data_IF_432163233162
#
_entry.id   IF_432163233162
#
_cell.length_a   1.000
_cell.length_b   1.000
_cell.length_c   1.000
_cell.angle_alpha   90.00
_cell.angle_beta   90.00
_cell.angle_gamma   90.00
#
_symmetry.space_group_name_H-M   'P 1'
#
loop_
_entity.id
_entity.type
_entity.pdbx_description
1 polymer ?
#
# COMPACT_ATOMS: atom_id res chain seq x y z
N UNK A 1 -20.18 -65.56 -5.69
CA UNK A 1 -19.92 -64.20 -5.16
C UNK A 1 -19.68 -64.13 -3.94
N UNK A 2 -18.34 -63.45 -3.57
CA UNK A 2 -17.96 -63.50 -1.86
C UNK A 2 -18.13 -62.55 -1.40
N UNK A 3 -18.98 -62.59 0.01
CA UNK A 3 -19.07 -62.13 0.92
C UNK A 3 -18.20 -60.91 1.59
N UNK A 4 -18.75 -59.33 1.77
CA UNK A 4 -18.54 -58.82 2.54
C UNK A 4 -18.44 -59.02 4.12
N UNK A 5 -17.37 -59.42 4.90
CA UNK A 5 -17.31 -58.93 6.33
C UNK A 5 -17.52 -57.32 6.86
N UNK A 6 -18.10 -57.16 8.21
CA UNK A 6 -18.47 -56.15 8.77
C UNK A 6 -16.94 -56.47 9.52
N UNK A 7 -16.74 -55.09 9.62
CA UNK A 7 -15.98 -54.72 10.75
C UNK A 7 -16.38 -53.54 11.78
N UNK A 8 -17.14 -53.71 12.62
CA UNK A 8 -17.27 -52.98 13.94
C UNK A 8 -16.05 -52.34 14.46
N UNK A 9 -16.20 -51.49 14.82
CA UNK A 9 -14.92 -50.67 15.59
C UNK A 9 -15.19 -49.09 16.19
N UNK A 10 -16.07 -48.41 17.23
CA UNK A 10 -15.94 -47.77 17.50
C UNK A 10 -14.82 -46.93 17.82
N UNK A 11 -15.05 -45.41 17.68
CA UNK A 11 -13.82 -44.57 18.97
C UNK A 11 -14.85 -43.24 19.02
N UNK A 12 -15.33 -42.95 20.23
CA UNK A 12 -16.14 -41.60 21.07
C UNK A 12 -15.68 -40.36 20.65
N UNK A 13 -16.52 -39.41 20.28
CA UNK A 13 -16.32 -37.99 20.64
C UNK A 13 -15.94 -37.55 21.87
N UNK A 14 -15.40 -36.54 21.94
CA UNK A 14 -15.34 -35.35 22.87
C UNK A 14 -14.70 -33.95 22.81
N UNK A 15 -15.94 -33.62 22.90
CA UNK A 15 -14.94 -31.98 22.72
C UNK A 15 -15.07 -31.25 23.96
N UNK A 16 -14.04 -30.35 24.23
CA UNK A 16 -13.68 -29.70 25.77
C UNK A 16 -14.24 -28.40 25.56
N UNK A 17 -15.05 -27.35 26.21
CA UNK A 17 -15.52 -26.65 25.87
C UNK A 17 -15.29 -26.02 27.66
N UNK A 18 -14.66 -25.24 28.12
CA UNK A 18 -14.28 -24.65 29.57
C UNK A 18 -14.76 -23.01 29.47
N UNK A 19 -15.73 -22.68 30.79
CA UNK A 19 -16.06 -21.62 30.90
C UNK A 19 -16.59 -22.12 32.08
N UNK A 20 -15.48 -20.63 33.62
CA UNK A 20 -15.99 -20.64 34.26
C UNK A 20 -15.89 -19.21 34.55
N UNK A 21 -16.80 -18.95 35.17
CA UNK A 21 -16.30 -17.28 36.00
C UNK A 21 -16.57 -17.60 37.41
N UNK A 22 -16.14 -16.29 38.03
CA UNK A 22 -15.99 -15.60 39.66
C UNK A 22 -16.27 -14.97 40.04
N UNK A 23 -17.27 -14.73 41.23
CA UNK A 23 -17.49 -13.47 41.72
C UNK A 23 -16.80 -13.07 42.96
N UNK A 24 -16.64 -11.95 43.20
CA UNK A 24 -15.62 -11.87 44.56
C UNK A 24 -16.82 -10.54 44.88
N UNK A 25 -17.19 -10.46 46.53
CA UNK A 25 -17.65 -9.77 47.31
C UNK A 25 -17.25 -8.76 47.72
N UNK A 26 -18.61 -7.75 47.76
CA UNK A 26 -18.09 -6.93 48.03
C UNK A 26 -18.21 -6.43 50.28
N UNK A 27 -17.66 -5.38 50.60
CA UNK A 27 -17.38 -4.84 51.93
C UNK A 27 -16.75 -4.32 52.70
N UNK A 28 -16.54 -2.79 53.10
CA UNK A 28 -15.47 -2.78 54.36
C UNK A 28 -15.39 -1.25 53.99
N UNK A 29 -16.06 -0.34 55.14
CA UNK A 29 -16.33 1.57 55.42
C UNK A 29 -15.34 1.55 56.62
N UNK A 30 -14.48 2.80 56.43
CA UNK A 30 -14.28 3.78 57.42
C UNK A 30 -12.54 4.44 56.92
N UNK A 31 -12.28 5.27 57.13
CA UNK A 31 -12.63 6.29 58.31
C UNK A 31 -12.45 7.39 59.13
N UNK A 32 -11.28 8.55 58.73
CA UNK A 32 -10.52 9.74 59.28
C UNK A 32 -9.81 9.57 60.37
N UNK A 33 -9.03 11.26 59.59
CA UNK A 33 -7.74 11.40 60.60
C UNK A 33 -6.78 11.65 59.75
N UNK A 34 -6.45 13.59 60.37
CA UNK A 34 -5.44 14.56 59.84
C UNK A 34 -4.36 14.76 60.83
N UNK A 35 -3.09 14.98 59.85
CA UNK A 35 -2.32 15.58 60.85
C UNK A 35 -0.77 15.73 60.72
N UNK A 36 -0.01 16.60 59.99
CA UNK A 36 0.94 17.20 59.99
C UNK A 36 2.56 16.90 59.53
N UNK A 37 2.99 16.92 58.15
CA UNK A 37 4.67 16.92 58.15
C UNK A 37 5.66 17.01 58.52
N UNK A 38 7.00 16.81 58.12
CA UNK A 38 7.64 16.31 56.50
C UNK A 38 8.06 15.30 56.37
N UNK A 39 8.49 15.16 55.36
CA UNK A 39 10.18 15.05 54.63
C UNK A 39 10.75 13.75 54.52
N UNK A 40 10.87 12.70 53.19
CA UNK A 40 11.87 11.80 52.77
C UNK A 40 11.58 10.42 53.20
N UNK A 41 11.62 9.60 51.90
CA UNK A 41 11.89 8.43 51.84
C UNK A 41 10.44 7.23 51.02
N UNK A 42 11.31 6.55 49.87
CA UNK A 42 10.90 5.30 49.67
C UNK A 42 9.08 5.12 48.59
N UNK A 43 9.88 4.95 47.37
CA UNK A 43 9.31 4.21 46.54
C UNK A 43 7.87 3.18 47.11
N UNK A 44 7.31 3.22 46.00
CA UNK A 44 6.31 2.33 46.12
C UNK A 44 5.26 2.06 44.77
N UNK A 45 5.79 2.28 43.29
CA UNK A 45 4.82 1.72 42.33
C UNK A 45 5.49 0.00 42.09
N UNK A 46 3.85 -0.47 42.50
CA UNK A 46 4.32 -2.01 42.30
C UNK A 46 4.14 -2.43 40.84
N UNK A 47 5.76 -2.92 40.72
CA UNK A 47 5.71 -3.77 39.08
C UNK A 47 5.55 -4.80 38.78
N UNK A 48 4.53 -4.80 37.98
CA UNK A 48 4.32 -6.19 37.83
C UNK A 48 5.80 -7.32 37.40
N UNK A 49 5.65 -8.33 38.11
CA UNK A 49 6.63 -8.95 38.01
C UNK A 49 6.25 -10.09 36.89
N UNK A 50 6.92 -9.91 35.86
CA UNK A 50 6.96 -10.78 34.44
C UNK A 50 7.95 -11.84 35.22
N UNK A 51 8.17 -13.36 34.83
CA UNK A 51 9.02 -14.08 35.84
C UNK A 51 10.13 -13.80 34.90
N UNK A 52 11.61 -13.65 34.97
CA UNK A 52 12.49 -13.73 34.50
C UNK A 52 13.18 -14.59 34.26
N UNK A 53 13.24 -15.44 32.74
CA UNK A 53 14.07 -16.89 32.28
C UNK A 53 15.20 -16.03 33.28
N UNK A 54 16.22 -17.46 33.89
CA UNK A 54 17.45 -17.16 33.91
C UNK A 54 18.51 -17.05 32.74
N UNK A 55 18.99 -16.05 32.73
CA UNK A 55 20.18 -15.79 32.11
C UNK A 55 20.92 -16.87 31.74
N UNK A 56 21.50 -18.03 31.41
CA UNK A 56 22.68 -18.52 31.35
C UNK A 56 24.22 -17.69 31.71
N UNK A 57 25.22 -18.30 31.64
CA UNK A 57 26.36 -17.18 31.72
C UNK A 57 26.58 -17.01 30.26
N UNK A 58 26.87 -15.57 30.62
CA UNK A 58 27.11 -15.17 28.77
C UNK A 58 28.73 -15.50 28.82
N UNK A 59 28.22 -16.25 27.55
CA UNK A 59 29.65 -16.51 27.05
C UNK A 59 30.05 -15.75 26.51
N UNK A 60 31.09 -14.99 26.18
CA UNK A 60 31.52 -13.79 25.47
C UNK A 60 31.62 -14.35 24.22
N UNK A 61 31.12 -13.97 22.91
CA UNK A 61 31.20 -14.14 21.45
C UNK A 61 32.88 -13.75 21.46
N UNK A 62 33.90 -15.03 21.36
CA UNK A 62 35.11 -15.00 20.71
C UNK A 62 34.75 -14.54 18.94
N UNK A 63 34.93 -13.86 18.22
CA UNK A 63 34.87 -13.48 16.93
C UNK A 63 35.32 -14.60 16.30
N UNK A 64 35.50 -15.25 15.16
CA UNK A 64 36.21 -16.59 14.39
C UNK A 64 37.38 -15.49 14.22
N UNK A 65 38.22 -16.55 14.17
CA UNK A 65 39.50 -15.93 14.07
C UNK A 65 39.79 -15.39 12.41
N UNK A 66 39.73 -13.72 12.14
CA UNK A 66 39.46 -13.53 10.81
C UNK A 66 38.41 -12.43 10.66
N UNK A 67 37.80 -11.88 11.59
CA UNK A 67 36.83 -10.97 11.20
C UNK A 67 37.63 -10.00 11.54
N UNK A 68 37.73 -8.87 10.15
CA UNK A 68 38.12 -7.76 9.97
C UNK A 68 37.29 -7.26 10.56
N UNK A 69 37.46 -6.35 11.73
CA UNK A 69 36.97 -5.23 12.69
C UNK A 69 36.70 -4.10 11.53
N UNK A 70 35.71 -3.30 11.34
CA UNK A 70 35.83 -2.15 10.09
C UNK A 70 36.90 -0.80 11.12
N UNK A 71 38.26 -1.11 10.39
CA UNK A 71 39.05 -0.58 11.37
C UNK A 71 38.56 1.33 10.78
N UNK A 72 38.96 2.03 11.96
CA UNK A 72 38.41 3.27 12.07
C UNK A 72 39.77 4.49 10.83
N UNK A 73 39.04 4.22 9.88
CA UNK A 73 39.89 5.15 8.95
C UNK A 73 39.86 6.25 8.65
N UNK A 74 40.83 6.95 9.31
CA UNK A 74 41.08 8.23 9.56
C UNK A 74 41.28 8.68 8.06
N UNK A 75 40.30 9.43 7.32
CA UNK A 75 39.95 9.74 5.98
C UNK A 75 40.57 11.43 6.13
N UNK A 76 41.79 11.00 5.35
CA UNK A 76 42.32 12.63 5.41
C UNK A 76 42.81 12.70 3.43
N UNK A 77 41.77 11.72 2.83
CA UNK A 77 41.97 11.79 1.48
C UNK A 77 40.61 12.19 0.91
N UNK A 78 40.21 12.48 -0.34
CA UNK A 78 39.35 12.66 -0.87
C UNK A 78 38.23 11.61 -0.73
N UNK A 79 36.92 12.48 -0.94
CA UNK A 79 35.58 11.54 -0.44
C UNK A 79 34.81 11.59 -1.01
N UNK A 80 33.50 10.51 -1.08
CA UNK A 80 32.43 10.49 -2.29
C UNK A 80 31.49 11.00 -1.32
N UNK A 81 30.89 12.27 -1.82
CA UNK A 81 29.64 12.80 -1.39
C UNK A 81 28.49 12.61 -1.75
N UNK A 82 28.03 11.64 -2.92
CA UNK A 82 26.95 10.85 -2.91
C UNK A 82 27.41 9.70 -4.03
N UNK A 83 26.19 9.10 -4.49
CA UNK A 83 26.29 8.06 -5.09
C UNK A 83 25.00 7.41 -5.56
N UNK A 84 24.84 7.04 -6.41
CA UNK A 84 23.29 6.89 -7.48
C UNK A 84 23.50 5.54 -8.39
N UNK A 85 22.46 5.04 -7.54
CA UNK A 85 21.66 4.52 -6.52
C UNK A 85 22.33 4.79 -4.94
N UNK A 86 21.69 5.41 -4.23
CA UNK A 86 22.08 6.14 -3.20
C UNK A 86 22.30 4.58 -2.19
N UNK A 87 23.12 4.79 -1.34
CA UNK A 87 23.71 3.66 -0.42
C UNK A 87 22.43 3.21 0.28
N UNK A 88 21.76 1.78 0.43
CA UNK A 88 20.91 1.52 1.15
C UNK A 88 18.98 1.64 0.38
N UNK A 89 19.74 2.17 -0.94
CA UNK A 89 18.63 1.87 -1.65
C UNK A 89 18.02 0.99 -2.34
N UNK A 90 16.44 0.35 -1.70
CA UNK A 90 16.42 -0.91 -1.76
C UNK A 90 15.23 -1.14 -3.13
N UNK A 91 15.50 -0.09 -4.36
CA UNK A 91 14.14 -0.56 -5.55
C UNK A 91 14.92 0.25 -6.23
N UNK A 92 16.42 0.45 -6.87
CA UNK A 92 17.12 0.87 -7.69
C UNK A 92 15.78 0.48 -8.81
N UNK A 93 16.35 1.48 -9.99
CA UNK A 93 15.74 0.38 -11.39
C UNK A 93 16.82 0.09 -12.12
N UNK A 94 16.42 -0.93 -12.91
CA UNK A 94 17.26 -2.02 -13.66
C UNK A 94 17.79 -1.50 -14.81
N UNK A 95 17.58 -0.22 -15.25
CA UNK A 95 18.26 0.46 -16.20
C UNK A 95 18.18 1.67 -16.42
N UNK A 96 18.92 2.71 -16.94
CA UNK A 96 18.73 3.62 -17.27
C UNK A 96 18.45 4.29 -18.46
N UNK A 97 17.73 4.77 -18.54
CA UNK A 97 17.16 5.40 -19.88
C UNK A 97 18.01 6.40 -20.33
N UNK A 98 18.47 5.61 -22.13
CA UNK A 98 19.18 6.57 -22.80
C UNK A 98 20.43 5.71 -22.79
N UNK A 99 20.58 4.67 -22.02
CA UNK A 99 21.84 3.18 -22.11
C UNK A 99 21.65 2.59 -23.10
N UNK A 100 22.11 1.99 -23.98
CA UNK A 100 22.43 0.62 -24.78
C UNK A 100 22.17 0.02 -24.33
N UNK A 101 21.35 -0.84 -24.58
CA UNK A 101 21.26 -2.55 -24.38
C UNK A 101 20.18 -2.57 -22.75
N UNK A 102 19.59 -1.33 -22.22
CA UNK A 102 19.13 -1.45 -21.40
C UNK A 102 19.82 -1.05 -19.74
N UNK A 103 21.42 -0.62 -20.04
CA UNK A 103 22.28 -0.82 -19.36
C UNK A 103 21.93 -0.01 -17.82
N UNK A 104 22.42 0.02 -17.14
CA UNK A 104 22.34 0.57 -15.71
C UNK A 104 23.45 1.38 -15.76
N UNK A 105 23.37 2.93 -15.23
CA UNK A 105 24.49 3.55 -14.97
C UNK A 105 24.33 3.49 -13.17
N UNK A 106 25.37 3.29 -12.51
CA UNK A 106 25.45 3.81 -11.37
C UNK A 106 26.49 4.66 -10.90
N UNK A 107 26.63 5.98 -10.28
CA UNK A 107 27.47 6.63 -10.42
C UNK A 107 27.84 6.97 -8.64
N UNK A 108 29.09 8.16 -8.47
CA UNK A 108 29.79 8.26 -7.77
C UNK A 108 30.29 9.91 -7.53
N UNK A 109 30.09 10.51 -6.73
CA UNK A 109 30.41 12.03 -7.00
C UNK A 109 31.39 12.23 -5.82
N UNK A 110 32.13 13.09 -6.24
CA UNK A 110 33.34 13.32 -5.18
C UNK A 110 33.20 14.39 -4.71
N UNK A 111 34.08 14.97 -3.39
CA UNK A 111 33.97 16.22 -3.16
C UNK A 111 35.01 17.26 -4.15
N UNK A 112 36.30 16.64 -4.72
CA UNK A 112 36.97 16.97 -5.36
C UNK A 112 37.56 16.61 -6.62
N UNK A 113 37.96 17.09 -7.71
CA UNK A 113 38.57 16.67 -9.07
C UNK A 113 39.32 15.23 -9.00
N UNK A 114 38.94 14.00 -8.97
CA UNK A 114 39.62 12.88 -9.42
C UNK A 114 40.55 12.57 -10.01
N UNK A 115 41.52 11.92 -9.91
CA UNK A 115 42.78 11.50 -11.12
C UNK A 115 42.20 10.56 -12.28
N UNK A 116 40.90 10.78 -13.22
CA UNK A 116 40.26 9.51 -14.00
C UNK A 116 40.90 8.77 -14.84
N UNK A 117 42.50 8.61 -14.80
CA UNK A 117 42.94 7.13 -14.93
C UNK A 117 42.95 5.92 -14.23
N UNK A 118 42.81 6.38 -12.92
CA UNK A 118 43.09 5.56 -11.50
C UNK A 118 41.79 4.73 -11.44
N UNK A 119 40.71 5.56 -12.07
CA UNK A 119 39.39 5.44 -12.13
C UNK A 119 38.70 4.33 -13.47
N UNK A 120 38.92 3.12 -12.74
CA UNK A 120 38.43 2.13 -14.43
C UNK A 120 37.78 0.61 -13.79
N UNK A 121 37.61 0.01 -14.60
CA UNK A 121 36.74 -1.39 -14.35
C UNK A 121 37.06 -2.07 -12.83
N UNK A 122 38.49 -1.80 -12.73
CA UNK A 122 38.90 -2.56 -11.28
C UNK A 122 38.90 -1.34 -10.07
N UNK A 123 39.16 -0.59 -10.52
CA UNK A 123 39.11 0.24 -9.11
C UNK A 123 37.27 0.56 -8.85
N UNK A 124 36.77 0.80 -9.92
CA UNK A 124 35.05 0.83 -9.62
C UNK A 124 34.31 -0.56 -9.79
N UNK A 125 33.96 -0.98 -9.33
CA UNK A 125 32.79 -2.40 -9.46
C UNK A 125 31.77 -2.52 -8.76
N UNK A 126 30.39 -3.44 -9.08
CA UNK A 126 29.45 -3.37 -9.13
C UNK A 126 29.24 -5.36 -9.09
N UNK A 127 28.49 -5.70 -8.20
CA UNK A 127 28.80 -6.89 -8.16
C UNK A 127 26.94 -7.36 -7.30
N UNK A 128 26.19 -8.42 -7.69
CA UNK A 128 25.40 -8.78 -6.88
C UNK A 128 25.78 -9.72 -5.53
N UNK A 129 25.11 -9.68 -4.70
CA UNK A 129 25.31 -10.00 -3.26
C UNK A 129 25.50 -11.43 -3.50
N UNK A 130 26.46 -12.03 -3.23
CA UNK A 130 27.13 -13.35 -3.28
C UNK A 130 27.49 -13.91 -4.68
N UNK A 131 27.44 -13.14 -5.73
CA UNK A 131 27.99 -13.01 -7.05
C UNK A 131 28.94 -12.94 -7.21
N UNK A 132 29.50 -13.19 -8.38
CA UNK A 132 30.88 -12.61 -9.34
C UNK A 132 30.42 -10.84 -9.82
N UNK A 133 31.46 -10.27 -9.47
CA UNK A 133 31.38 -8.71 -9.82
C UNK A 133 31.44 -8.91 -11.41
N UNK A 134 30.46 -7.74 -11.93
CA UNK A 134 30.37 -7.76 -13.23
C UNK A 134 30.81 -7.23 -13.57
N UNK A 135 30.81 -7.48 -15.36
CA UNK A 135 31.72 -7.13 -16.36
C UNK A 135 30.88 -5.63 -16.89
N UNK A 136 31.82 -4.01 -16.41
CA UNK A 136 31.33 -3.18 -17.02
C UNK A 136 31.17 -3.22 -18.91
N UNK A 137 30.45 -2.23 -19.37
CA UNK A 137 30.42 -1.90 -20.79
C UNK A 137 31.42 -0.30 -20.87
N UNK A 138 31.30 0.18 -19.61
CA UNK A 138 32.54 1.21 -19.96
C UNK A 138 32.16 1.58 -17.82
N UNK A 139 33.35 2.37 -18.08
CA UNK A 139 33.66 3.06 -16.58
C UNK A 139 34.45 4.56 -16.94
N UNK A 140 33.36 5.54 -16.59
CA UNK A 140 34.09 6.99 -17.54
C UNK A 140 34.39 8.04 -16.00
N UNK A 141 34.91 9.03 -15.96
CA UNK A 141 35.02 9.58 -15.39
C UNK A 141 34.88 11.53 -15.64
N UNK A 142 34.16 12.56 -14.99
CA UNK A 142 33.93 13.48 -15.59
C UNK A 142 34.19 14.57 -14.49
N UNK A 143 35.62 15.20 -14.83
CA UNK A 143 36.52 16.15 -13.83
C UNK A 143 35.48 17.53 -13.63
N UNK A 144 34.54 17.82 -14.74
CA UNK A 144 33.94 19.22 -14.79
C UNK A 144 32.97 18.91 -13.63
N UNK A 145 32.35 18.07 -13.19
CA UNK A 145 30.98 17.38 -12.65
C UNK A 145 31.73 15.95 -11.47
N UNK A 146 32.78 16.44 -11.26
CA UNK A 146 33.39 15.36 -9.97
C UNK A 146 32.63 13.78 -10.52
N UNK A 147 31.99 13.10 -11.61
CA UNK A 147 31.47 11.87 -11.16
C UNK A 147 31.97 10.79 -11.82
N UNK A 148 32.41 10.01 -11.16
CA UNK A 148 32.83 8.48 -11.50
C UNK A 148 31.06 7.58 -12.11
N UNK A 149 31.50 7.29 -13.24
CA UNK A 149 30.01 6.48 -14.19
C UNK A 149 30.73 4.95 -14.01
N UNK A 150 29.90 3.90 -13.73
CA UNK A 150 30.05 3.06 -14.11
C UNK A 150 28.81 2.57 -14.83
N UNK A 151 28.73 1.94 -16.35
CA UNK A 151 28.22 1.40 -16.78
C UNK A 151 27.71 0.21 -17.26
N UNK A 152 26.31 -0.61 -17.08
CA UNK A 152 26.79 -2.16 -17.44
C UNK A 152 26.27 -2.19 -18.93
N UNK A 153 26.85 -3.84 -18.80
CA UNK A 153 26.59 -4.04 -20.58
C UNK A 153 25.26 -4.90 -20.66
N UNK A 154 24.53 -4.49 -19.66
CA UNK A 154 22.81 -5.19 -20.02
C UNK A 154 21.82 -4.51 -18.14
N UNK A 155 20.70 -4.46 -19.06
CA UNK A 155 19.82 -4.40 -17.55
C UNK A 155 20.69 -5.18 -16.24
N UNK A 156 20.62 -4.58 -14.77
CA UNK A 156 20.51 -5.54 -13.62
C UNK A 156 19.78 -6.63 -13.84
N UNK A 157 19.24 -7.32 -13.02
CA UNK A 157 18.47 -8.87 -12.42
C UNK A 157 17.68 -8.14 -11.72
N UNK A 158 16.59 -8.22 -11.53
CA UNK A 158 15.17 -7.64 -10.90
C UNK A 158 15.61 -8.06 -9.17
N UNK A 159 15.12 -7.39 -8.54
CA UNK A 159 14.58 -7.73 -7.22
C UNK A 159 16.21 -8.36 -6.82
N UNK A 160 17.51 -8.05 -6.96
CA UNK A 160 18.71 -8.38 -6.62
C UNK A 160 19.73 -7.72 -5.44
N UNK A 161 19.76 -7.63 -4.77
CA UNK A 161 21.00 -6.85 -3.97
C UNK A 161 22.16 -7.12 -4.72
N UNK A 162 22.80 -5.49 -4.96
CA UNK A 162 24.22 -5.42 -5.40
C UNK A 162 25.03 -4.41 -4.45
N UNK A 163 25.98 -4.52 -4.60
CA UNK A 163 27.22 -4.13 -3.82
C UNK A 163 28.52 -3.40 -5.13
N UNK A 164 28.19 -2.05 -4.82
CA UNK A 164 29.30 -0.84 -5.18
C UNK A 164 30.61 -0.68 -4.35
N UNK A 165 31.47 -1.01 -4.91
CA UNK A 165 32.57 -0.63 -4.73
C UNK A 165 33.67 0.69 -5.42
N UNK A 166 33.59 1.26 -4.62
CA UNK A 166 35.36 2.15 -5.14
C UNK A 166 36.59 2.17 -4.10
N UNK A 167 37.49 1.33 -5.12
CA UNK A 167 38.77 1.01 -3.96
C UNK A 167 39.53 2.74 -3.71
N UNK A 168 40.24 2.23 -2.25
CA UNK A 168 40.94 3.20 -1.45
C UNK A 168 42.04 3.68 -2.52
N UNK A 169 42.57 2.54 -3.46
CA UNK A 169 43.32 3.29 -4.26
C UNK A 169 43.74 4.37 -5.68
N UNK A 170 42.32 4.77 -5.21
CA UNK A 170 41.46 5.69 -6.10
C UNK A 170 42.21 6.97 -5.82
N UNK A 171 43.04 7.60 -6.73
CA UNK A 171 43.60 9.10 -6.41
C UNK A 171 43.09 10.32 -6.97
N UNK A 172 43.65 11.20 -6.33
CA UNK A 172 42.74 12.64 -7.25
C UNK A 172 44.23 13.41 -7.50
N UNK A 173 44.16 14.76 -8.56
CA UNK A 173 45.21 14.62 -9.43
C UNK A 173 46.27 14.79 -9.02
N UNK A 174 46.21 15.75 -6.79
CA UNK A 174 48.02 15.75 -6.47
C UNK A 174 48.22 14.05 -6.25
N UNK A 175 47.59 13.00 -6.56
CA UNK A 175 47.77 11.41 -6.21
C UNK A 175 47.83 11.37 -4.70
N UNK A 176 46.98 12.05 -3.75
CA UNK A 176 46.38 11.64 -2.82
C UNK A 176 45.48 10.61 -3.08
N UNK A 177 45.26 9.00 -1.77
CA UNK A 177 44.52 8.45 -2.44
C UNK A 177 43.32 8.68 -1.84
N UNK A 178 42.24 8.15 -1.85
CA UNK A 178 40.60 8.01 -0.66
C UNK A 178 41.19 7.23 0.68
N UNK A 179 41.97 6.09 0.16
CA UNK A 179 42.49 5.60 1.53
C UNK A 179 41.63 4.54 1.51
N UNK A 180 40.35 4.52 2.14
CA UNK A 180 39.41 3.42 2.32
C UNK A 180 38.58 3.38 1.36
N UNK A 181 37.89 1.64 0.83
CA UNK A 181 37.00 1.67 0.18
C UNK A 181 35.96 2.82 0.77
N UNK A 182 35.44 2.69 -0.71
CA UNK A 182 33.96 3.64 -0.45
C UNK A 182 33.08 2.08 -1.29
N UNK A 183 32.47 1.67 -0.01
CA UNK A 183 31.34 0.94 -0.27
C UNK A 183 29.89 0.83 0.08
N UNK A 184 28.87 0.84 -1.12
CA UNK A 184 27.35 1.33 -0.65
C UNK A 184 27.06 -0.28 -1.47
N UNK A 185 25.29 -0.49 -0.97
CA UNK A 185 24.83 -1.53 -1.27
C UNK A 185 23.26 -0.68 -2.18
N UNK A 186 22.80 -1.18 -2.56
CA UNK A 186 21.21 -0.69 -3.19
C UNK A 186 20.71 -2.23 -3.46
N UNK A 187 19.07 -2.39 -3.56
CA UNK A 187 18.48 -3.73 -4.49
C UNK A 187 17.69 -3.12 -5.36
N UNK A 188 17.97 -3.81 -6.65
CA UNK A 188 16.92 -3.25 -7.41
C UNK A 188 15.44 -3.56 -7.42
N UNK A 189 14.26 -3.10 -8.06
CA UNK A 189 13.44 -3.16 -8.06
C UNK A 189 12.97 -4.30 -9.22
N UNK A 190 11.57 -4.87 -8.47
CA UNK A 190 11.28 -6.29 -8.70
C UNK A 190 10.80 -6.17 -10.64
N UNK A 191 10.71 -7.09 -10.66
CA UNK A 191 10.38 -7.01 -12.63
C UNK A 191 9.10 -6.28 -12.88
N UNK A 192 8.85 -5.15 -13.28
CA UNK A 192 7.52 -4.60 -13.60
C UNK A 192 6.88 -6.29 -14.35
N UNK A 193 5.46 -6.13 -13.61
CA UNK A 193 4.97 -7.12 -14.63
C UNK A 193 4.10 -6.69 -15.70
N UNK A 194 3.96 -7.11 -16.59
CA UNK A 194 3.44 -6.51 -17.66
C UNK A 194 2.40 -5.89 -17.40
N UNK A 195 1.94 -4.55 -18.17
CA UNK A 195 0.76 -3.55 -17.82
C UNK A 195 -0.49 -4.39 -17.41
N UNK A 196 -0.97 -3.92 -15.94
CA UNK A 196 -2.26 -5.05 -15.44
C UNK A 196 -3.21 -4.71 -16.70
N UNK A 197 -4.07 -6.00 -16.97
CA UNK A 197 -5.40 -6.02 -17.82
C UNK A 197 -5.81 -4.56 -17.47
N UNK A 198 -6.14 -4.58 -18.41
CA UNK A 198 -7.70 -3.19 -18.45
C UNK A 198 -8.87 -3.88 -17.40
N UNK A 199 -9.50 -3.38 -16.86
CA UNK A 199 -10.67 -3.78 -16.03
C UNK A 199 -12.07 -3.39 -16.72
N UNK A 200 -12.56 -4.15 -17.25
CA UNK A 200 -13.63 -4.31 -17.79
C UNK A 200 -14.80 -4.23 -17.50
N UNK A 201 -15.63 -2.81 -17.18
CA UNK A 201 -16.84 -3.09 -16.13
C UNK A 201 -18.18 -3.24 -17.13
N UNK A 202 -18.22 -3.37 -18.08
CA UNK A 202 -19.18 -3.44 -19.50
C UNK A 202 -20.25 -2.61 -19.21
N UNK A 203 -21.60 -2.78 -18.60
CA UNK A 203 -22.70 -1.72 -18.14
C UNK A 203 -22.01 -1.28 -16.99
N UNK A 204 -21.32 -1.27 -16.37
CA UNK A 204 -21.37 -0.19 -14.88
C UNK A 204 -20.32 0.80 -15.07
N UNK A 205 -19.72 0.43 -16.27
CA UNK A 205 -18.57 1.64 -16.32
C UNK A 205 -19.22 3.50 -16.80
N UNK A 206 -20.42 3.01 -16.89
CA UNK A 206 -21.40 4.33 -16.71
C UNK A 206 -21.23 4.99 -15.35
N UNK A 207 -20.70 3.85 -14.33
CA UNK A 207 -21.54 4.20 -12.85
C UNK A 207 -20.37 4.87 -11.82
N UNK A 208 -21.19 5.85 -11.08
CA UNK A 208 -19.73 6.55 -10.57
C UNK A 208 -19.93 5.23 -9.10
N UNK A 209 -21.39 4.75 -8.73
CA UNK A 209 -21.14 3.89 -7.26
C UNK A 209 -22.24 2.97 -7.89
N UNK A 210 -22.45 1.64 -7.36
CA UNK A 210 -23.11 0.81 -7.23
C UNK A 210 -23.37 0.19 -5.26
N UNK A 211 -24.19 -0.23 -5.71
CA UNK A 211 -24.61 -0.66 -4.06
C UNK A 211 -25.95 -2.18 -4.39
N UNK A 212 -25.68 -3.29 -3.55
CA UNK A 212 -26.56 -4.11 -3.72
C UNK A 212 -27.30 -4.63 -2.59
N UNK A 213 -26.50 -3.60 -1.53
CA UNK A 213 -27.79 -3.67 -0.27
C UNK A 213 -28.29 -2.75 0.11
N UNK A 214 -28.56 -1.27 -0.62
CA UNK A 214 -28.64 0.08 -0.26
C UNK A 214 -27.79 0.62 0.09
N UNK A 215 -28.33 1.68 0.77
CA UNK A 215 -27.59 3.37 0.69
C UNK A 215 -27.60 3.67 2.23
N UNK A 216 -27.17 3.98 3.43
CA UNK A 216 -27.27 4.98 4.23
C UNK A 216 -26.55 6.27 4.15
N UNK A 217 -27.11 7.06 4.33
CA UNK A 217 -26.89 8.62 4.43
C UNK A 217 -26.74 9.10 6.17
N UNK A 218 -25.60 9.50 6.92
CA UNK A 218 -25.95 10.47 7.89
C UNK A 218 -26.47 11.66 8.02
N UNK A 219 -27.07 12.38 8.94
CA UNK A 219 -27.79 13.62 8.67
C UNK A 219 -26.45 14.67 9.14
N UNK A 220 -25.08 14.63 8.88
CA UNK A 220 -24.11 15.37 9.00
C UNK A 220 -24.07 16.60 7.87
N UNK A 221 -24.05 17.79 7.83
CA UNK A 221 -24.01 18.64 7.10
C UNK A 221 -22.19 18.91 6.79
N UNK A 222 -22.17 19.17 5.33
CA UNK A 222 -23.16 19.21 4.02
C UNK A 222 -23.42 17.95 3.99
N UNK A 223 -25.05 17.38 3.28
CA UNK A 223 -24.78 16.14 2.66
C UNK A 223 -23.86 15.74 2.02
N UNK A 224 -23.89 14.20 1.70
CA UNK A 224 -22.70 13.76 0.98
C UNK A 224 -23.14 14.09 -0.68
N UNK A 225 -22.23 14.20 -1.59
CA UNK A 225 -22.03 14.39 -3.00
C UNK A 225 -21.52 13.57 -3.64
N UNK A 226 -22.32 13.03 -4.91
CA UNK A 226 -21.77 12.06 -5.78
C UNK A 226 -21.84 12.80 -7.42
N UNK A 227 -20.75 12.87 -7.71
CA UNK A 227 -20.54 13.30 -9.23
C UNK A 227 -20.40 12.05 -10.19
N UNK A 228 -21.45 11.48 -10.42
CA UNK A 228 -21.25 10.51 -11.39
C UNK A 228 -22.74 9.50 -11.20
N UNK A 229 -23.59 8.37 -12.37
CA UNK A 229 -24.66 7.82 -12.34
C UNK A 229 -24.20 6.86 -11.03
N UNK A 230 -25.27 6.81 -10.37
CA UNK A 230 -25.86 5.54 -9.28
C UNK A 230 -26.50 4.21 -10.02
N UNK A 231 -26.23 3.34 -9.36
CA UNK A 231 -27.18 1.98 -9.66
C UNK A 231 -27.48 0.95 -8.15
N UNK A 232 -28.54 0.70 -8.35
CA UNK A 232 -29.03 0.43 -6.72
C UNK A 232 -29.87 -0.60 -7.04
N UNK A 233 -29.27 -2.10 -6.61
CA UNK A 233 -30.05 -3.13 -6.43
C UNK A 233 -31.11 -3.36 -5.27
N UNK A 234 -31.60 -3.08 -4.33
CA UNK A 234 -32.06 -3.39 -3.28
C UNK A 234 -33.71 -3.00 -3.26
N UNK A 235 -34.89 -3.48 -3.19
CA UNK A 235 -35.81 -2.80 -3.03
C UNK A 235 -35.99 -2.09 -1.58
N UNK A 236 -35.99 -0.97 -2.01
CA UNK A 236 -36.30 0.70 -1.12
C UNK A 236 -37.55 0.30 -0.23
N UNK A 237 -37.21 0.74 1.27
CA UNK A 237 -38.06 0.74 2.40
C UNK A 237 -38.01 2.59 2.86
N UNK A 238 -37.71 3.59 1.93
CA UNK A 238 -38.07 4.65 2.39
C UNK A 238 -37.83 5.69 1.07
N UNK A 239 -39.12 6.68 0.94
CA UNK A 239 -38.87 7.60 -0.19
C UNK A 239 -38.44 9.29 0.61
N UNK A 240 -37.83 9.43 0.07
CA UNK A 240 -37.71 11.34 -0.61
C UNK A 240 -36.46 11.89 -0.82
N UNK A 241 -36.23 11.71 -2.08
CA UNK A 241 -35.06 12.14 -3.01
C UNK A 241 -35.73 12.38 -4.54
N UNK A 242 -35.68 14.37 -4.78
CA UNK A 242 -35.67 14.54 -5.94
C UNK A 242 -34.60 13.84 -7.06
N UNK A 243 -34.86 13.24 -7.50
CA UNK A 243 -34.17 13.27 -9.25
C UNK A 243 -33.61 14.63 -9.68
N UNK A 244 -32.30 14.65 -10.32
CA UNK A 244 -32.03 15.61 -11.00
C UNK A 244 -32.91 15.26 -12.33
N UNK A 245 -33.78 15.91 -12.94
CA UNK A 245 -34.83 15.94 -14.11
C UNK A 245 -36.05 15.53 -13.62
N UNK A 246 -36.56 15.94 -12.77
CA UNK A 246 -37.95 16.30 -12.13
C UNK A 246 -38.92 15.35 -13.07
N UNK A 247 -39.24 14.24 -12.20
CA UNK A 247 -40.34 13.21 -12.20
C UNK A 247 -40.04 12.35 -10.86
N UNK A 248 -40.85 12.98 -10.05
CA UNK A 248 -40.98 12.50 -8.35
C UNK A 248 -41.28 10.75 -8.35
N UNK A 249 -40.85 10.09 -9.00
CA UNK A 249 -41.07 8.87 -8.41
C UNK A 249 -40.14 7.24 -8.95
N UNK A 250 -39.18 7.69 -7.60
CA UNK A 250 -38.24 6.26 -7.33
C UNK A 250 -37.31 7.01 -6.16
N UNK A 251 -37.71 6.54 -5.04
CA UNK A 251 -37.12 6.90 -3.37
C UNK A 251 -35.69 6.36 -3.55
N UNK A 252 -34.39 7.33 -3.34
CA UNK A 252 -33.31 6.64 -2.67
C UNK A 252 -33.20 7.30 -0.83
N UNK A 253 -33.05 6.43 -0.47
CA UNK A 253 -32.28 6.43 0.71
C UNK A 253 -32.52 5.70 1.93
N UNK A 254 -32.03 4.70 2.86
CA UNK A 254 -32.53 4.61 4.11
C UNK A 254 -33.29 5.83 4.98
N UNK A 255 -34.08 5.54 5.64
CA UNK A 255 -34.86 5.93 6.96
C UNK A 255 -34.25 6.54 7.47
N UNK A 256 -34.24 7.96 7.58
CA UNK A 256 -33.80 8.82 9.05
C UNK A 256 -33.55 10.29 8.57
N UNK A 257 -32.83 10.70 6.81
CA UNK A 257 -32.50 11.61 6.70
C UNK A 257 -31.27 11.96 6.14
N UNK A 258 -31.54 13.34 5.29
CA UNK A 258 -30.52 13.66 4.95
C UNK A 258 -29.74 12.74 3.33
N UNK A 259 -30.64 13.25 2.49
CA UNK A 259 -30.61 12.18 1.17
C UNK A 259 -29.04 12.47 0.69
N UNK A 260 -28.10 12.19 0.09
CA UNK A 260 -27.10 12.84 -0.68
C UNK A 260 -27.55 13.47 -2.08
N UNK A 261 -26.60 14.59 -2.38
CA UNK A 261 -26.85 15.06 -4.16
C UNK A 261 -26.13 14.55 -5.15
N UNK A 262 -26.91 13.93 -5.74
CA UNK A 262 -26.60 12.97 -7.10
C UNK A 262 -26.17 14.19 -8.12
N UNK A 263 -25.41 13.99 -8.75
CA UNK A 263 -24.68 14.80 -9.88
C UNK A 263 -25.12 14.18 -11.33
N UNK A 264 -26.06 13.02 -11.42
CA UNK A 264 -26.32 12.08 -12.62
C UNK A 264 -27.34 11.33 -12.33
N UNK A 265 -27.04 10.31 -13.15
CA UNK A 265 -28.44 9.19 -13.38
C UNK A 265 -28.49 8.17 -12.71
N UNK A 266 -29.81 7.69 -12.55
CA UNK A 266 -29.88 6.42 -11.33
C UNK A 266 -30.63 5.65 -11.82
N UNK A 267 -30.21 4.36 -11.39
CA UNK A 267 -30.72 3.28 -12.52
C UNK A 267 -30.71 2.00 -10.59
N UNK A 268 -32.50 1.45 -10.68
CA UNK A 268 -32.80 0.68 -9.83
C UNK A 268 -33.55 -0.36 -10.52
N UNK A 269 -34.36 -1.22 -9.70
CA UNK A 269 -34.80 -2.44 -10.06
C UNK A 269 -36.19 -1.61 -10.13
N UNK A 270 -36.68 -0.63 -9.94
CA UNK A 270 -37.72 0.08 -10.00
C UNK A 270 -38.03 1.41 -10.87
N UNK A 271 -36.55 1.51 -11.24
CA UNK A 271 -36.38 2.83 -11.92
C UNK A 271 -35.22 2.97 -13.16
N UNK A 272 -34.92 3.23 -13.83
CA UNK A 272 -35.99 3.04 -14.91
C UNK A 272 -36.48 2.01 -15.42
N UNK A 273 -35.94 0.25 -15.16
CA UNK A 273 -36.41 -0.47 -15.19
C UNK A 273 -35.68 -2.11 -14.31
N UNK A 274 -35.91 -2.74 -14.65
CA UNK A 274 -35.21 -4.36 -13.83
C UNK A 274 -34.30 -4.70 -14.44
N UNK A 275 -34.29 -4.37 -15.79
CA UNK A 275 -33.33 -5.65 -17.04
C UNK A 275 -32.25 -4.67 -16.78
N UNK A 276 -32.39 -3.38 -17.21
CA UNK A 276 -31.05 -2.39 -17.02
C UNK A 276 -30.24 -2.38 -15.30
N UNK A 277 -30.83 -2.46 -14.60
CA UNK A 277 -30.10 -2.48 -13.12
C UNK A 277 -29.68 -4.31 -12.84
N UNK A 278 -30.34 -4.78 -12.97
CA UNK A 278 -29.80 -6.36 -13.37
C UNK A 278 -28.44 -6.97 -14.41
N UNK A 279 -28.40 -6.09 -15.39
CA UNK A 279 -27.51 -6.44 -16.25
C UNK A 279 -26.53 -5.56 -15.76
N UNK A 280 -26.30 -4.29 -15.66
CA UNK A 280 -25.59 -3.62 -14.38
C UNK A 280 -24.87 -4.66 -13.38
N UNK A 281 -25.55 -4.94 -12.79
CA UNK A 281 -24.87 -5.92 -11.07
C UNK A 281 -24.12 -7.12 -12.02
N UNK A 282 -24.79 -7.75 -13.15
CA UNK A 282 -24.33 -8.78 -13.76
C UNK A 282 -22.89 -8.50 -14.28
N UNK A 283 -22.39 -7.30 -14.78
CA UNK A 283 -21.51 -7.09 -15.38
C UNK A 283 -20.53 -6.44 -14.75
N UNK A 284 -20.77 -5.91 -13.50
CA UNK A 284 -20.24 -5.41 -12.35
C UNK A 284 -19.49 -7.25 -11.34
N UNK A 285 -20.15 -7.93 -11.14
CA UNK A 285 -19.76 -9.11 -10.64
C UNK A 285 -18.79 -9.83 -11.61
N UNK A 286 -19.30 -9.91 -12.88
CA UNK A 286 -18.37 -10.22 -14.26
C UNK A 286 -16.10 -9.17 -13.93
N UNK A 287 -16.72 -8.34 -13.83
CA UNK A 287 -15.59 -7.28 -13.83
C UNK A 287 -14.86 -7.56 -12.53
N UNK A 288 -14.91 -7.76 -11.59
CA UNK A 288 -14.95 -8.20 -10.24
C UNK A 288 -14.36 -9.53 -10.00
N UNK A 289 -14.88 -11.06 -10.67
CA UNK A 289 -14.56 -12.06 -11.15
C UNK A 289 -13.18 -12.44 -12.08
N UNK A 290 -13.39 -10.97 -12.89
CA UNK A 290 -11.90 -10.88 -13.64
C UNK A 290 -10.56 -10.07 -13.20
N UNK A 291 -10.66 -9.84 -12.18
CA UNK A 291 -9.62 -9.38 -11.04
C UNK A 291 -9.81 -10.02 -9.90
N UNK A 292 -10.59 -10.89 -9.43
CA UNK A 292 -10.35 -11.95 -8.46
C UNK A 292 -9.71 -13.43 -8.51
N UNK A 293 -9.27 -14.17 -8.18
CA UNK A 293 -8.36 -15.27 -8.17
C UNK A 293 -9.35 -16.31 -8.29
N UNK A 294 -8.91 -17.28 -9.10
CA UNK A 294 -9.52 -18.27 -9.82
C UNK A 294 -9.63 -19.69 -8.50
N UNK A 295 -9.06 -19.72 -7.12
CA UNK A 295 -9.33 -20.33 -6.38
C UNK A 295 -10.15 -19.43 -5.50
N UNK A 296 -11.90 -20.14 -5.27
CA UNK A 296 -12.94 -19.38 -4.83
C UNK A 296 -12.52 -18.75 -3.60
N UNK A 297 -13.46 -17.82 -3.26
CA UNK A 297 -12.88 -17.00 -1.32
C UNK A 297 -12.46 -17.78 -0.85
N UNK A 298 -11.70 -17.82 0.03
CA UNK A 298 -10.71 -16.81 0.01
C UNK A 298 -9.39 -17.34 -0.54
N UNK A 299 -8.82 -16.32 -1.70
CA UNK A 299 -7.50 -16.39 -2.14
C UNK A 299 -6.84 -15.45 -2.75
N UNK A 300 -6.02 -14.91 -3.21
CA UNK A 300 -5.25 -13.61 -3.78
C UNK A 300 -4.53 -14.09 -5.24
N UNK A 301 -4.91 -13.37 -6.54
CA UNK A 301 -3.27 -13.90 -6.87
C UNK A 301 -4.27 -14.04 -8.68
N UNK A 302 -5.43 -13.72 -8.85
CA UNK A 302 -5.94 -13.88 -10.31
C UNK A 302 -4.97 -13.62 -11.50
N UNK A 303 -4.23 -12.41 -11.40
CA UNK A 303 -3.95 -11.83 -12.87
C UNK A 303 -2.39 -12.48 -13.12
N UNK A 304 -1.98 -13.58 -12.47
CA UNK A 304 -0.72 -13.98 -12.24
C UNK A 304 0.46 -13.12 -11.92
N UNK A 305 1.76 -13.62 -11.40
CA UNK A 305 2.81 -12.55 -11.42
C UNK A 305 2.65 -11.45 -10.48
N UNK A 306 1.47 -11.48 -9.28
CA UNK A 306 1.37 -9.92 -8.89
C UNK A 306 2.40 -9.86 -7.65
N UNK A 307 2.90 -8.91 -6.95
CA UNK A 307 3.96 -8.55 -6.24
C UNK A 307 2.98 -8.64 -5.06
N UNK A 308 3.52 -9.76 -3.60
CA UNK A 308 3.13 -10.00 -2.46
C UNK A 308 3.46 -8.97 -1.78
N UNK A 309 2.24 -8.45 -1.61
CA UNK A 309 2.09 -6.78 0.06
C UNK A 309 2.19 -8.05 1.42
N UNK A 310 3.12 -7.99 2.13
CA UNK A 310 3.17 -8.85 3.28
C UNK A 310 2.49 -8.57 4.23
N UNK A 311 1.88 -9.78 5.03
CA UNK A 311 0.56 -9.91 5.53
C UNK A 311 0.71 -9.02 7.11
N UNK A 312 -0.78 -8.33 6.91
CA UNK A 312 -0.54 -7.04 7.91
C UNK A 312 -0.71 -5.90 7.44
N UNK A 313 -0.36 -5.61 6.18
CA UNK A 313 -0.06 -4.41 5.82
C UNK A 313 -0.66 -2.98 5.57
N UNK A 314 -0.38 -2.29 6.66
CA UNK A 314 -0.51 -0.69 6.32
C UNK A 314 0.31 -0.15 5.61
N UNK A 315 -0.07 0.48 4.77
CA UNK A 315 0.81 1.06 3.31
C UNK A 315 0.85 2.48 3.97
N UNK A 316 1.57 3.45 3.55
CA UNK A 316 1.90 5.08 3.37
C UNK A 316 2.45 5.08 4.25
N UNK A 317 3.19 6.51 4.28
CA UNK A 317 4.14 7.04 5.23
C UNK A 317 3.14 8.24 5.48
N UNK A 318 4.16 9.19 6.93
CA UNK A 318 4.03 10.47 7.69
C UNK A 318 4.17 11.30 6.39
N UNK A 319 3.57 12.46 5.99
CA UNK A 319 3.37 13.48 4.70
C UNK A 319 4.66 14.01 5.11
N UNK A 320 5.22 14.10 3.46
CA UNK A 320 6.65 14.34 3.27
C UNK A 320 7.78 13.24 3.93
N UNK A 321 7.25 12.20 3.99
CA UNK A 321 8.80 11.31 4.47
C UNK A 321 9.01 10.89 2.80
N UNK A 322 10.09 10.27 2.73
CA UNK A 322 10.95 9.74 1.89
C UNK A 322 10.23 8.66 1.26
N UNK A 323 9.68 8.46 -0.48
CA UNK A 323 9.13 7.57 -0.79
C UNK A 323 10.39 6.66 -0.94
N UNK A 324 9.43 5.03 -0.51
CA UNK A 324 9.98 4.31 0.02
C UNK A 324 9.19 2.71 -1.10
N UNK A 325 9.63 2.52 -2.31
CA UNK A 325 8.86 1.41 -2.78
C UNK A 325 8.27 -0.25 -1.70
N UNK A 326 6.97 -0.03 -2.24
CA UNK A 326 6.48 -1.46 -1.81
C UNK A 326 5.88 -0.71 -0.44
N UNK A 327 6.14 0.11 0.09
CA UNK A 327 5.58 0.71 1.46
C UNK A 327 4.37 1.98 1.01
N UNK A 328 5.14 3.40 1.18
CA UNK A 328 4.57 4.46 0.56
C UNK A 328 4.80 5.00 -1.02
N UNK A 329 5.54 4.16 -1.95
CA UNK A 329 5.72 4.04 -3.06
C UNK A 329 4.96 3.15 -3.98
N UNK A 330 4.57 2.59 -5.13
CA UNK A 330 4.36 1.65 -6.23
C UNK A 330 4.43 2.72 -7.23
N UNK A 331 4.56 1.15 -8.14
CA UNK A 331 4.93 1.15 -9.67
C UNK A 331 3.60 1.13 -10.04
N UNK A 332 3.73 0.78 -11.61
CA UNK A 332 2.41 0.22 -12.30
C UNK A 332 2.45 -1.07 -12.28
N UNK A 333 1.36 -2.31 -11.76
CA UNK A 333 1.64 -3.37 -11.61
C UNK A 333 0.51 -4.10 -10.39
N UNK A 334 1.05 -5.17 -10.39
CA UNK A 334 -0.80 -5.83 -9.96
C UNK A 334 0.22 -6.07 -7.95
N UNK A 335 -0.59 -5.97 -7.26
CA UNK A 335 -0.19 -6.00 -5.93
C UNK A 335 -1.00 -6.54 -5.20
N UNK A 336 -0.74 -7.97 -3.82
CA UNK A 336 -1.57 -8.80 -3.69
C UNK A 336 -1.19 -8.65 -2.53
N UNK A 337 -2.46 -8.58 -1.08
CA UNK A 337 -2.61 -9.50 0.13
C UNK A 337 -3.03 -10.54 0.26
N UNK A 338 -2.94 -11.46 1.13
CA UNK A 338 -3.47 -12.60 1.62
C UNK A 338 -4.75 -12.34 2.90
N UNK A 339 -4.07 -10.38 3.45
CA UNK A 339 -5.10 -10.51 4.64
C UNK A 339 -5.40 -9.16 3.80
N UNK A 340 -5.75 -8.19 4.83
CA UNK A 340 -6.09 -6.81 4.45
C UNK A 340 -4.77 -5.72 4.31
N UNK A 341 -5.86 -4.42 3.00
CA UNK A 341 -4.92 -3.60 2.70
C UNK A 341 -5.34 -2.03 3.69
N UNK A 342 -4.47 -1.31 4.51
CA UNK A 342 -4.63 -0.19 4.94
C UNK A 342 -4.20 0.60 4.76
N UNK A 343 -4.33 1.49 4.18
CA UNK A 343 -3.50 3.06 3.87
C UNK A 343 -3.09 4.04 5.23
N UNK A 344 -2.48 3.86 5.65
CA UNK A 344 -2.15 5.01 6.99
C UNK A 344 -1.59 6.66 7.19
N UNK A 345 -1.34 6.82 5.93
CA UNK A 345 -0.91 7.94 5.77
C UNK A 345 -1.00 8.46 3.84
N UNK A 346 0.68 9.19 3.15
CA UNK A 346 0.75 9.34 2.29
C UNK A 346 1.40 7.82 1.61
N UNK A 347 0.38 7.78 0.71
CA UNK A 347 0.79 6.32 -0.40
C UNK A 347 0.99 7.24 -1.70
N UNK A 348 2.45 7.24 -2.45
CA UNK A 348 2.11 7.16 -3.60
C UNK A 348 2.42 6.81 -4.78
N UNK A 349 1.39 6.44 -6.01
CA UNK A 349 1.79 5.79 -6.94
C UNK A 349 2.37 6.67 -7.72
N UNK A 350 3.62 5.96 -8.45
CA UNK A 350 4.40 6.43 -9.66
C UNK A 350 4.42 6.01 -10.77
N UNK A 351 3.54 6.90 -12.20
CA UNK A 351 3.27 5.97 -13.49
C UNK A 351 4.39 5.96 -14.37
N UNK A 352 5.74 6.62 -14.31
CA UNK A 352 6.78 6.39 -14.08
C UNK A 352 6.79 7.00 -15.98
N UNK A 353 6.37 8.19 -16.15
CA UNK A 353 5.70 9.09 -17.31
C UNK A 353 4.67 8.38 -18.49
N UNK A 354 4.14 7.26 -17.83
CA UNK A 354 3.23 6.92 -18.75
C UNK A 354 2.08 6.67 -18.39
N UNK A 355 1.01 7.53 -19.38
CA UNK A 355 -0.56 7.79 -19.27
C UNK A 355 -1.07 6.68 -19.14
N UNK A 356 -0.77 5.96 -19.62
CA UNK A 356 -1.69 4.55 -19.88
C UNK A 356 -0.75 3.40 -18.30
N UNK A 357 -0.57 4.32 -17.26
CA UNK A 357 0.46 3.16 -16.20
C UNK A 357 -1.09 2.46 -15.97
N UNK A 358 -1.09 1.30 -15.22
CA UNK A 358 -2.37 0.87 -14.69
C UNK A 358 -1.70 0.38 -12.83
N UNK A 359 -2.91 0.05 -12.35
CA UNK A 359 -2.37 -0.53 -11.01
C UNK A 359 -3.37 -1.06 -9.99
N UNK A 360 -3.39 -2.44 -10.02
CA UNK A 360 -4.28 -3.11 -9.50
C UNK A 360 -3.82 -3.81 -7.97
N UNK A 361 -4.78 -3.36 -7.10
CA UNK A 361 -4.65 -3.77 -5.88
C UNK A 361 -5.48 -4.95 -5.51
N UNK A 362 -5.30 -6.14 -4.85
CA UNK A 362 -6.05 -7.54 -4.55
C UNK A 362 -5.62 -7.55 -3.41
N UNK A 363 -6.67 -7.70 -2.25
CA UNK A 363 -6.86 -7.87 -1.26
C UNK A 363 -7.86 -9.16 -0.66
N UNK A 364 -7.17 -10.14 0.14
CA UNK A 364 -8.52 -11.28 0.32
C UNK A 364 -9.58 -10.84 1.21
N UNK A 365 -8.69 -9.65 1.86
CA UNK A 365 -9.91 -9.54 3.14
C UNK A 365 -10.13 -8.09 2.96
N UNK A 366 -10.01 -6.94 3.46
CA UNK A 366 -10.17 -5.78 3.51
C UNK A 366 -9.58 -4.60 2.48
N UNK A 367 -9.89 -3.32 2.23
CA UNK A 367 -9.19 -2.32 1.63
C UNK A 367 -9.32 -1.34 2.46
N UNK A 368 -8.52 -0.19 2.89
CA UNK A 368 -9.15 1.01 3.70
C UNK A 368 -8.21 1.95 3.78
N UNK A 369 -8.95 3.38 5.02
CA UNK A 369 -7.68 4.20 4.62
C UNK A 369 -7.72 4.68 6.15
N UNK A 370 -6.90 5.06 7.14
CA UNK A 370 -7.42 4.96 8.30
C UNK A 370 -7.77 6.68 8.53
N UNK A 371 -8.66 6.84 9.71
CA UNK A 371 -9.23 8.25 9.85
C UNK A 371 -7.90 9.28 10.20
N UNK A 372 -8.34 10.42 10.05
CA UNK A 372 -7.37 11.67 9.83
C UNK A 372 -8.10 12.33 10.37
N UNK A 373 -7.77 14.07 10.21
CA UNK A 373 -8.17 15.41 10.34
C UNK A 373 -8.21 16.13 9.37
N UNK A 374 -9.27 16.62 9.05
CA UNK A 374 -9.39 17.55 7.94
C UNK A 374 -8.26 18.60 7.09
N UNK A 375 -8.18 18.14 6.37
CA UNK A 375 -6.54 19.12 5.46
C UNK A 375 -6.85 20.73 5.86
N UNK A 376 -5.78 21.19 6.36
CA UNK A 376 -4.40 20.48 6.04
C UNK A 376 -3.82 19.69 7.30
N UNK A 377 -4.81 19.14 8.23
CA UNK A 377 -4.23 18.46 9.58
C UNK A 377 -3.69 17.20 8.54
N UNK A 378 -3.21 16.38 9.80
CA UNK A 378 -2.80 14.65 9.09
C UNK A 378 -4.05 13.84 8.72
N UNK A 379 -3.67 13.64 7.42
CA UNK A 379 -4.70 12.29 7.21
C UNK A 379 -4.20 11.54 5.51
N UNK A 380 -5.20 10.67 5.49
CA UNK A 380 -4.48 9.11 5.02
C UNK A 380 -4.84 9.94 3.32
N UNK A 381 -3.99 9.74 2.16
CA UNK A 381 -3.90 10.21 0.84
C UNK A 381 -3.14 9.70 -0.06
N UNK A 382 -3.78 9.35 -1.71
CA UNK A 382 -3.44 8.35 -2.14
C UNK A 382 -2.75 9.91 -3.46
N UNK A 383 -1.60 9.81 -3.32
CA UNK A 383 -0.87 10.70 -4.70
C UNK A 383 -0.49 10.10 -5.57
N UNK A 384 -1.14 10.91 -6.89
CA UNK A 384 -0.76 10.71 -8.34
C UNK A 384 0.07 11.45 -8.92
N UNK A 385 1.51 10.50 -9.24
CA UNK A 385 2.44 11.62 -10.02
C UNK A 385 2.83 11.15 -11.29
N UNK A 386 3.64 11.47 -12.23
CA UNK A 386 4.17 11.41 -13.66
C UNK A 386 3.24 10.84 -14.06
N UNK A 387 2.28 11.12 -14.63
CA UNK A 387 0.97 10.62 -15.25
C UNK A 387 0.07 9.78 -14.69
N UNK A 388 0.38 9.67 -13.40
CA UNK A 388 -0.83 8.04 -12.93
C UNK A 388 -2.08 8.75 -12.82
N UNK A 389 -2.79 8.28 -13.32
CA UNK A 389 -4.60 8.72 -13.29
C UNK A 389 -5.57 7.77 -12.18
N UNK A 390 -6.32 8.37 -11.63
CA UNK A 390 -7.19 7.50 -10.68
C UNK A 390 -8.06 6.92 -11.75
N UNK A 391 -8.68 6.53 -12.75
CA UNK A 391 -9.08 5.78 -13.38
C UNK A 391 -8.18 4.94 -14.44
N UNK A 392 -7.03 4.68 -13.70
CA UNK A 392 -6.12 3.69 -14.18
C UNK A 392 -5.75 2.56 -12.63
N UNK A 393 -6.31 3.27 -11.78
CA UNK A 393 -6.11 2.84 -10.44
C UNK A 393 -7.49 2.06 -9.88
N UNK A 394 -6.96 0.38 -9.80
CA UNK A 394 -8.06 -0.29 -8.62
C UNK A 394 -7.63 -0.97 -7.78
N UNK A 395 -8.54 -1.24 -6.72
CA UNK A 395 -8.48 -1.47 -5.50
C UNK A 395 -9.73 -2.35 -5.29
N UNK A 396 -9.16 -3.89 -5.18
CA UNK A 396 -10.20 -5.07 -5.28
C UNK A 396 -10.08 -5.66 -3.51
N UNK A 397 -11.02 -5.15 -2.73
CA UNK A 397 -11.75 -5.90 -1.59
C UNK A 397 -12.29 -7.57 -1.67
N UNK A 398 -11.56 -8.26 -0.74
CA UNK A 398 -12.29 -9.72 -0.55
C UNK A 398 -13.50 -9.63 -0.25
N UNK A 399 -13.50 -8.76 0.72
CA UNK A 399 -14.49 -8.31 2.14
C UNK A 399 -15.45 -6.68 1.60
N UNK A 400 -15.00 -5.91 2.13
CA UNK A 400 -15.34 -4.52 2.61
C UNK A 400 -14.52 -3.55 2.36
N UNK A 401 -14.55 -2.50 1.87
CA UNK A 401 -13.91 -1.11 1.77
C UNK A 401 -14.29 0.17 2.80
N UNK A 402 -13.35 0.31 3.64
CA UNK A 402 -13.72 1.62 5.02
C UNK A 402 -12.55 2.93 4.16
N UNK A 403 -13.29 4.10 4.32
CA UNK A 403 -12.14 4.83 3.94
C UNK A 403 -12.69 5.73 5.09
N UNK A 404 -11.41 5.89 6.31
CA UNK A 404 -11.53 6.87 7.26
C UNK A 404 -12.20 8.52 7.13
N UNK A 405 -12.10 9.14 8.20
CA UNK A 405 -12.55 10.20 8.57
C UNK A 405 -11.47 11.34 7.47
N UNK A 406 -11.53 11.96 6.93
CA UNK A 406 -11.36 13.01 6.31
C UNK A 406 -10.15 12.73 4.96
N UNK A 407 -10.23 11.32 4.63
CA UNK A 407 -8.95 10.62 4.01
C UNK A 407 -9.54 10.91 2.73
N UNK A 408 -8.17 10.92 2.00
CA UNK A 408 -8.68 11.34 0.04
C UNK A 408 -8.03 10.34 -0.44
N UNK A 409 -8.98 10.09 -1.24
CA UNK A 409 -8.99 8.54 -1.77
C UNK A 409 -8.98 8.66 -3.06
N UNK A 410 -7.67 8.08 -4.06
CA UNK A 410 -7.50 7.83 -5.67
C UNK A 410 -7.64 6.47 -5.84
N UNK A 411 -8.88 6.44 -7.44
CA UNK A 411 -8.91 5.29 -7.36
C UNK A 411 -10.13 4.48 -7.73
N UNK A 412 -10.12 3.40 -8.49
CA UNK A 412 -12.02 2.82 -8.47
C UNK A 412 -11.82 1.49 -7.18
N UNK A 413 -12.95 1.26 -6.50
CA UNK A 413 -12.94 0.18 -5.33
C UNK A 413 -14.11 -0.91 -6.23
N UNK A 414 -13.64 -1.92 -6.04
CA UNK A 414 -14.50 -3.14 -5.99
C UNK A 414 -14.54 -3.84 -5.07
N UNK A 415 -15.44 -3.96 -4.23
CA UNK A 415 -15.57 -4.73 -2.64
C UNK A 415 -16.39 -5.17 -3.44
N UNK A 416 -16.40 -7.06 -2.37
CA UNK A 416 -17.09 -8.04 -2.39
C UNK A 416 -18.44 -7.53 -2.08
N UNK A 417 -18.64 -6.74 -0.60
CA UNK A 417 -19.60 -6.68 0.46
C UNK A 417 -19.32 -5.10 0.41
N UNK A 418 -19.25 -4.38 1.62
CA UNK A 418 -20.01 -3.10 1.68
C UNK A 418 -18.88 -2.44 1.61
N UNK A 419 -18.94 -0.95 1.16
CA UNK A 419 -18.16 0.35 1.20
C UNK A 419 -18.71 1.19 2.11
N UNK A 420 -17.81 1.35 2.84
CA UNK A 420 -17.99 2.70 4.41
C UNK A 420 -16.88 3.93 3.96
N UNK A 421 -18.08 5.05 4.18
CA UNK A 421 -16.76 6.21 3.75
C UNK A 421 -17.12 6.65 5.10
N UNK A 422 -16.44 7.20 6.08
CA UNK A 422 -16.51 8.09 7.45
C UNK A 422 -16.27 9.55 7.27
N UNK A 423 -16.84 10.35 7.94
CA UNK A 423 -17.25 12.17 7.86
C UNK A 423 -16.05 12.97 7.40
N UNK A 424 -16.36 12.89 5.91
CA UNK A 424 -15.60 14.39 5.53
C UNK A 424 -14.51 13.49 4.36
N UNK A 425 -14.70 11.96 4.26
CA UNK A 425 -13.62 10.74 3.44
C UNK A 425 -14.19 11.64 1.87
N UNK A 426 -13.42 11.86 0.58
CA UNK A 426 -13.39 12.11 -0.25
C UNK A 426 -12.84 11.31 -0.89
N UNK A 427 -13.30 10.83 -2.34
CA UNK A 427 -12.96 9.79 -3.31
C UNK A 427 -12.55 10.25 -4.49
N UNK A 428 -12.16 10.54 -5.94
CA UNK A 428 -11.60 10.26 -6.91
C UNK A 428 -11.91 8.98 -7.60
N UNK A 429 -12.67 8.78 -8.09
CA UNK A 429 -12.93 7.11 -8.84
C UNK A 429 -14.78 6.63 -8.23
N UNK A 430 -13.92 5.62 -8.98
CA UNK A 430 -15.69 4.24 -9.08
C UNK A 430 -15.70 3.73 -7.52
N UNK A 431 -16.93 4.21 -6.95
CA UNK A 431 -16.77 2.83 -5.59
C UNK A 431 -18.36 2.19 -5.76
N UNK A 432 -17.68 0.80 -6.21
CA UNK A 432 -19.05 -0.69 -6.33
C UNK A 432 -18.69 -1.32 -4.87
N UNK A 433 -19.96 -0.99 -3.82
CA UNK A 433 -20.43 -2.41 -3.04
C UNK A 433 -20.95 -3.52 -3.94
N UNK A 434 -21.19 -4.45 -2.87
CA UNK A 434 -21.85 -5.37 -3.56
C UNK A 434 -21.20 -6.45 -4.49
N UNK A 435 -19.91 -5.97 -5.34
CA UNK A 435 -19.53 -6.28 -6.40
C UNK A 435 -19.50 -8.17 -6.20
N UNK A 436 -20.07 -8.77 -5.61
CA UNK A 436 -19.82 -10.28 -5.61
C UNK A 436 -21.18 -10.67 -4.21
N UNK A 437 -21.16 -10.64 -3.49
CA UNK A 437 -21.96 -10.42 -2.09
C UNK A 437 -23.09 -9.34 -2.14
N UNK A 438 -24.31 -9.41 -1.22
CA UNK A 438 -24.67 -8.44 -1.27
C UNK A 438 -23.96 -7.35 -0.68
N UNK A 439 -24.59 -5.95 -0.64
CA UNK A 439 -23.49 -4.88 -0.08
C UNK A 439 -24.11 -3.57 0.18
N UNK A 440 -23.96 -3.03 1.04
CA UNK A 440 -24.05 -1.47 1.34
C UNK A 440 -23.51 -0.44 1.35
N UNK A 441 -23.91 0.78 1.07
CA UNK A 441 -23.00 1.63 1.09
C UNK A 441 -23.31 2.75 2.10
N UNK A 442 -22.41 3.13 2.68
CA UNK A 442 -22.98 4.11 4.26
C UNK A 442 -21.38 4.95 3.46
N UNK A 443 -22.36 6.55 3.95
CA UNK A 443 -21.73 7.77 3.94
C UNK A 443 -21.80 8.13 4.73
N UNK A 444 -21.44 9.75 5.05
CA UNK A 444 -20.55 10.82 5.88
C UNK A 444 -20.43 11.98 5.60
N UNK A 445 -21.40 12.73 5.18
CA UNK A 445 -20.98 13.68 4.53
C UNK A 445 -19.40 14.19 4.01
N UNK A 446 -19.83 13.35 2.68
CA UNK A 446 -18.61 12.95 1.78
C UNK A 446 -18.50 13.18 0.47
N UNK A 447 -17.58 13.03 -0.33
CA UNK A 447 -17.63 13.67 -1.55
C UNK A 447 -17.24 12.52 -2.87
N UNK A 448 -17.55 12.08 -3.35
CA UNK A 448 -17.79 10.82 -4.53
C UNK A 448 -17.20 11.52 -5.96
N UNK A 449 -16.30 11.43 -6.69
CA UNK A 449 -16.82 11.58 -8.09
C UNK A 449 -15.94 10.74 -8.89
N UNK A 450 -16.86 10.57 -9.42
CA UNK A 450 -15.66 9.87 -11.12
C UNK A 450 -15.13 10.88 -11.78
N UNK A 451 -13.86 10.32 -12.41
CA UNK A 451 -12.71 11.02 -12.92
C UNK A 451 -13.20 11.39 -14.11
N UNK A 452 -12.78 13.13 -14.10
CA UNK A 452 -13.16 13.50 -15.52
C UNK A 452 -14.69 14.28 -15.70
N UNK A 453 -15.27 13.73 -14.37
CA UNK A 453 -16.77 14.58 -14.20
C UNK A 453 -16.71 15.90 -13.91
N UNK A 454 -17.58 16.90 -14.81
CA UNK A 454 -17.96 18.44 -14.78
C UNK A 454 -17.62 19.02 -13.64
N UNK A 455 -18.38 18.56 -12.61
CA UNK A 455 -17.80 18.85 -11.28
C UNK A 455 -16.97 18.01 -10.33
N UNK A 456 -16.12 17.04 -10.74
CA UNK A 456 -14.62 16.94 -10.14
C UNK A 456 -14.04 17.67 -9.76
N UNK A 457 -13.46 17.80 -8.72
CA UNK A 457 -12.15 18.39 -7.98
C UNK A 457 -10.79 18.26 -9.22
N UNK A 458 -9.91 19.67 -9.42
CA UNK A 458 -9.12 19.28 -10.36
C UNK A 458 -8.22 18.49 -10.61
N UNK A 459 -7.94 17.97 -9.02
CA UNK A 459 -7.19 16.42 -8.74
C UNK A 459 -7.51 15.84 -9.57
N UNK A 460 -9.07 15.40 -9.62
CA UNK A 460 -9.74 14.38 -9.97
C UNK A 460 -9.66 13.89 -11.54
N UNK A 461 -8.44 13.14 -11.72
CA UNK A 461 -7.80 12.57 -12.85
C UNK A 461 -8.00 11.53 -13.49
#
# INVERSE_FOLDING_TARGET
MKNFESYSRGRTWSMALLLSALAVVATGCGGGGGGRDPILGANGATAIVVPLVPIGPVVPLVPPAGAVIPGACTAAGPTVTASDPTNGNQSASTSTTGVANNGKSVTATFDQPMNGATINAISFTLAPVGGAALIPASVNYDAASQVATLTTAAALVPATSYTAVIQGAVTNAAGTTIGCNYVWTFKTAAALIATPPSVNLGLADAFGIAATAGIRNTLTAPNTQINGNAVLSATPTCNAVASPGGNGAAGFGLCGGAAPTINGTVVTPTFPDTTSANAVVRDLRAAYLRITPPAGPPAAGSLGGGTSIPAGTTLGAAAGSAPVVGDNLFFPGVYTSNTSILITGDLTLDAQNDPNARFVFQSASTVGAVAGTASPGPHTRILLINGAKASNVWWQAGSAATLGTSAEWQGNILAAGDVTMETGASSCGRLFAGAFTSGAFVFDSNLVSVPGHANAPPTCK
#
